data_IF_102026823044
#
_entry.id   IF_102026823044
#
_cell.length_a   1.000
_cell.length_b   1.000
_cell.length_c   1.000
_cell.angle_alpha   90.00
_cell.angle_beta   90.00
_cell.angle_gamma   90.00
#
_symmetry.space_group_name_H-M   'P 1'
#
loop_
_entity.id
_entity.type
_entity.pdbx_description
1 polymer ?
#
# COMPACT_ATOMS: atom_id res chain seq x y z
N UNK A 1 5.56 -1.22 44.79
CA UNK A 1 4.20 -1.83 42.99
C UNK A 1 5.24 -1.50 42.18
N UNK A 2 5.85 -0.39 42.20
CA UNK A 2 7.04 0.06 40.76
C UNK A 2 7.62 -0.81 40.04
N UNK A 3 8.68 -1.36 41.12
CA UNK A 3 9.36 -2.50 40.84
C UNK A 3 8.90 -4.03 40.06
N UNK A 4 7.21 -4.25 40.68
CA UNK A 4 7.23 -5.61 40.03
C UNK A 4 6.15 -5.26 38.91
N UNK A 5 6.30 -4.17 38.23
CA UNK A 5 6.01 -3.79 37.24
C UNK A 5 7.11 -4.08 36.26
N UNK A 6 7.57 -2.89 36.45
CA UNK A 6 9.28 -3.18 35.99
C UNK A 6 9.70 -4.63 35.24
N UNK A 7 10.11 -5.48 36.53
CA UNK A 7 10.64 -6.54 35.89
C UNK A 7 9.14 -7.50 35.57
N UNK A 8 8.25 -7.56 35.94
CA UNK A 8 7.10 -8.14 34.29
C UNK A 8 7.31 -7.80 33.17
N UNK A 9 7.58 -6.75 33.11
CA UNK A 9 7.44 -5.99 31.48
C UNK A 9 8.71 -6.60 30.77
N UNK A 10 10.00 -6.42 31.70
CA UNK A 10 11.09 -6.87 30.96
C UNK A 10 11.65 -8.38 31.05
N UNK A 11 10.33 -9.11 31.71
CA UNK A 11 10.65 -11.05 31.62
C UNK A 11 9.55 -10.89 30.02
N UNK A 12 8.19 -10.35 29.92
CA UNK A 12 7.91 -10.15 29.00
C UNK A 12 8.25 -9.87 28.00
N UNK A 13 9.17 -9.00 27.45
CA UNK A 13 9.47 -8.27 26.03
C UNK A 13 10.83 -9.60 26.46
N UNK A 14 11.88 -10.21 27.02
CA UNK A 14 12.61 -10.83 27.10
C UNK A 14 11.76 -12.68 26.31
N UNK A 15 10.98 -13.34 26.96
CA UNK A 15 10.14 -14.27 26.32
C UNK A 15 9.59 -13.83 25.02
N UNK A 16 8.64 -12.95 24.88
CA UNK A 16 8.69 -12.65 23.45
C UNK A 16 10.12 -12.42 22.08
N UNK A 17 10.81 -12.22 22.57
CA UNK A 17 12.12 -12.06 21.91
C UNK A 17 12.57 -13.58 21.84
N UNK A 18 12.31 -14.12 22.86
CA UNK A 18 12.93 -15.94 22.68
C UNK A 18 12.22 -16.79 22.50
N UNK A 19 10.73 -16.59 22.42
CA UNK A 19 9.65 -17.67 21.99
C UNK A 19 9.46 -17.30 20.48
N UNK A 20 10.28 -18.07 19.25
CA UNK A 20 9.60 -18.12 18.17
C UNK A 20 8.06 -17.95 17.76
N UNK A 21 7.12 -17.50 18.39
CA UNK A 21 6.17 -17.30 18.70
C UNK A 21 5.67 -16.12 19.10
N UNK A 22 6.88 -15.06 19.49
CA UNK A 22 6.60 -13.70 19.80
C UNK A 22 5.70 -12.75 18.90
N UNK A 23 4.84 -11.81 19.58
CA UNK A 23 4.43 -10.83 18.51
C UNK A 23 5.39 -9.80 17.96
N UNK A 24 5.85 -10.09 16.83
CA UNK A 24 6.38 -9.01 16.09
C UNK A 24 5.97 -8.02 16.41
N UNK A 25 7.11 -7.48 17.02
CA UNK A 25 7.11 -5.79 17.17
C UNK A 25 7.09 -4.58 15.96
N UNK A 26 7.97 -5.36 14.63
CA UNK A 26 7.83 -5.71 13.00
C UNK A 26 6.46 -4.53 12.44
N UNK A 27 7.00 -3.37 11.82
CA UNK A 27 6.41 -2.28 11.24
C UNK A 27 5.63 -3.29 10.19
N UNK A 28 6.49 -4.18 10.32
CA UNK A 28 5.96 -5.48 8.78
C UNK A 28 4.86 -6.47 9.27
N UNK A 29 4.38 -6.28 9.86
CA UNK A 29 2.94 -7.24 10.41
C UNK A 29 2.01 -7.42 9.81
N UNK A 30 2.20 -6.68 8.53
CA UNK A 30 0.76 -6.12 7.94
C UNK A 30 1.08 -6.63 6.39
N UNK A 31 2.71 -6.98 5.88
CA UNK A 31 3.23 -7.32 4.78
C UNK A 31 3.25 -8.94 4.94
N UNK A 32 2.46 -9.26 3.86
CA UNK A 32 2.33 -11.00 3.24
C UNK A 32 3.45 -11.67 2.53
N UNK A 33 3.73 -12.83 2.89
CA UNK A 33 4.72 -13.46 1.83
C UNK A 33 4.21 -13.88 0.36
N UNK A 34 4.98 -12.58 -0.49
CA UNK A 34 4.95 -12.77 -1.76
C UNK A 34 4.22 -11.19 -2.09
N UNK A 35 4.46 -10.51 -1.30
CA UNK A 35 4.11 -8.63 -1.70
C UNK A 35 5.14 -8.14 -2.23
N UNK A 36 5.74 -7.25 -3.59
CA UNK A 36 6.26 -6.42 -4.16
C UNK A 36 6.41 -5.35 -2.81
N UNK A 37 7.08 -4.95 -2.09
CA UNK A 37 6.78 -3.34 -1.29
C UNK A 37 7.76 -2.53 -1.60
N UNK A 38 7.14 -1.27 -2.21
CA UNK A 38 7.96 0.27 -2.17
C UNK A 38 7.91 0.88 -1.41
N UNK A 39 9.01 1.82 -0.87
CA UNK A 39 9.24 2.87 -0.26
C UNK A 39 8.53 4.39 -0.98
N UNK A 40 7.99 5.28 -0.62
CA UNK A 40 7.92 6.51 -1.17
C UNK A 40 8.55 7.07 -2.15
N UNK A 41 10.00 7.15 -1.46
CA UNK A 41 11.29 7.61 -2.72
C UNK A 41 11.28 6.89 -4.20
N UNK A 42 11.10 5.23 -3.84
CA UNK A 42 11.42 4.46 -5.04
C UNK A 42 9.92 4.79 -5.80
N UNK A 43 8.68 4.91 -5.33
CA UNK A 43 7.79 4.77 -5.80
C UNK A 43 7.10 6.64 -7.14
N UNK A 44 7.81 7.29 -6.12
CA UNK A 44 8.28 8.97 -7.11
C UNK A 44 8.67 8.55 -8.14
N UNK A 45 10.45 7.73 -7.70
CA UNK A 45 10.98 7.41 -8.94
C UNK A 45 10.79 6.47 -9.88
N UNK A 46 9.38 5.74 -10.05
CA UNK A 46 9.17 4.91 -10.64
C UNK A 46 7.82 5.85 -11.83
N UNK A 47 7.40 6.41 -10.73
CA UNK A 47 6.26 7.71 -11.57
C UNK A 47 6.97 8.44 -12.41
N UNK A 48 7.94 8.90 -12.50
CA UNK A 48 8.70 9.69 -12.90
C UNK A 48 9.37 9.22 -14.14
N UNK A 49 9.34 7.14 -14.59
CA UNK A 49 10.06 6.68 -15.41
C UNK A 49 8.58 5.84 -16.19
N UNK A 50 7.26 6.70 -16.08
CA UNK A 50 5.98 6.07 -16.46
C UNK A 50 5.40 5.31 -15.80
N UNK A 51 5.48 4.49 -14.52
CA UNK A 51 4.79 3.64 -13.99
C UNK A 51 3.73 3.83 -13.55
N UNK A 52 2.67 2.92 -13.96
CA UNK A 52 1.16 3.28 -13.54
C UNK A 52 0.78 3.12 -12.06
N UNK A 53 0.15 4.10 -11.63
CA UNK A 53 -0.53 3.98 -10.18
C UNK A 53 -1.71 4.07 -10.18
N UNK A 54 -2.11 3.22 -9.04
CA UNK A 54 -3.47 2.49 -8.84
C UNK A 54 -4.21 2.63 -7.38
N UNK A 55 -4.96 3.86 -7.32
CA UNK A 55 -5.81 3.90 -6.10
C UNK A 55 -6.76 3.05 -5.23
N UNK A 56 -6.26 2.40 -4.71
CA UNK A 56 -6.78 1.35 -3.81
C UNK A 56 -8.31 2.00 -3.03
N UNK A 57 -8.31 3.40 -2.41
CA UNK A 57 -9.05 3.71 -1.97
C UNK A 57 -10.47 4.01 -2.61
N UNK A 58 -11.19 4.36 -1.68
CA UNK A 58 -12.67 4.61 -2.10
C UNK A 58 -12.27 5.86 -2.94
N UNK A 59 -13.61 5.55 -4.25
CA UNK A 59 -13.48 7.17 -5.46
C UNK A 59 -13.61 8.09 -4.68
N UNK A 60 -14.26 8.37 -3.51
CA UNK A 60 -14.51 9.72 -3.05
C UNK A 60 -13.30 10.51 -2.41
N UNK A 61 -11.88 9.47 -1.81
CA UNK A 61 -10.31 9.85 -1.90
C UNK A 61 -9.92 10.11 -3.02
N UNK A 62 -10.20 9.75 -3.74
CA UNK A 62 -9.40 9.74 -5.37
C UNK A 62 -9.68 11.25 -5.54
N UNK A 63 -11.06 11.69 -6.27
CA UNK A 63 -11.44 12.81 -6.55
C UNK A 63 -10.91 13.53 -5.40
N UNK A 64 -10.99 13.48 -4.63
CA UNK A 64 -10.15 14.41 -3.37
C UNK A 64 -8.78 14.64 -3.93
N UNK A 65 -8.08 13.96 -3.81
CA UNK A 65 -6.99 14.03 -4.12
C UNK A 65 -5.74 12.74 -4.60
N UNK A 66 -5.22 12.81 -5.67
CA UNK A 66 -4.41 11.34 -5.97
C UNK A 66 -3.14 11.80 -6.66
N UNK A 67 -2.63 10.83 -6.67
CA UNK A 67 -1.21 10.89 -7.44
C UNK A 67 -1.02 11.00 -8.83
N UNK A 68 -0.79 12.12 -9.94
CA UNK A 68 -0.64 12.36 -11.14
C UNK A 68 -0.98 10.84 -12.14
N UNK A 69 -2.00 10.97 -12.94
CA UNK A 69 -1.87 9.90 -13.68
C UNK A 69 -2.71 8.60 -13.49
N UNK A 70 -2.58 8.44 -11.83
CA UNK A 70 -3.09 7.50 -11.47
C UNK A 70 -4.45 7.00 -11.80
N UNK A 71 -5.02 5.88 -11.47
CA UNK A 71 -6.11 4.87 -12.14
C UNK A 71 -6.99 5.12 -10.55
N UNK A 72 -7.98 5.42 -10.61
CA UNK A 72 -8.99 4.79 -9.37
C UNK A 72 -9.30 3.22 -9.91
N UNK A 73 -8.93 2.71 -8.52
CA UNK A 73 -9.28 0.97 -8.41
C UNK A 73 -9.65 0.65 -7.25
N UNK A 74 -10.61 1.36 -6.83
CA UNK A 74 -10.82 0.73 -5.50
C UNK A 74 -11.38 -1.03 -5.12
N UNK A 75 -10.94 -0.92 -3.85
CA UNK A 75 -10.69 -2.53 -3.30
C UNK A 75 -12.52 -3.04 -3.43
N UNK A 76 -13.51 -2.09 -2.92
CA UNK A 76 -14.59 -2.57 -2.72
C UNK A 76 -15.57 -2.95 -4.21
N UNK A 77 -15.16 -1.74 -5.46
CA UNK A 77 -15.64 -1.93 -6.47
C UNK A 77 -14.59 -2.03 -7.68
N UNK A 78 -13.46 -3.32 -7.33
CA UNK A 78 -12.57 -3.81 -8.24
C UNK A 78 -13.01 -4.13 -9.48
N UNK A 79 -13.80 -5.13 -9.82
CA UNK A 79 -14.19 -5.58 -11.16
C UNK A 79 -14.56 -4.85 -12.26
N UNK A 80 -15.37 -3.29 -11.76
CA UNK A 80 -16.32 -2.78 -12.35
C UNK A 80 -15.13 -1.70 -12.68
N UNK A 81 -13.76 -1.36 -11.81
CA UNK A 81 -13.00 -0.47 -12.13
C UNK A 81 -11.84 -0.66 -12.94
N UNK A 82 -11.15 -2.40 -12.96
CA UNK A 82 -10.99 -2.69 -13.61
C UNK A 82 -11.43 -3.14 -15.32
N UNK A 83 -12.70 -3.30 -15.08
CA UNK A 83 -12.70 -3.10 -16.59
C UNK A 83 -12.62 -2.17 -17.64
N UNK A 84 -13.19 -1.17 -16.71
CA UNK A 84 -13.27 0.37 -16.84
C UNK A 84 -11.37 0.80 -17.92
N UNK A 85 -10.54 0.16 -16.91
CA UNK A 85 -9.42 0.48 -16.98
C UNK A 85 -8.62 -0.54 -17.87
N UNK A 86 -9.58 -1.48 -17.95
CA UNK A 86 -8.54 -3.04 -18.58
C UNK A 86 -7.36 -2.82 -19.84
N UNK A 87 -7.34 -1.54 -20.56
CA UNK A 87 -6.58 -1.52 -21.97
C UNK A 87 -5.10 -0.90 -21.47
N UNK A 88 -5.73 -0.07 -20.15
CA UNK A 88 -3.99 0.31 -19.71
C UNK A 88 -3.64 -0.30 -18.40
N UNK A 89 -4.67 -1.54 -17.73
CA UNK A 89 -3.96 -2.69 -16.87
C UNK A 89 -3.14 -3.61 -17.82
N UNK A 90 -3.44 -3.64 -18.95
CA UNK A 90 -2.97 -4.81 -19.56
C UNK A 90 -1.55 -4.23 -20.22
N UNK A 91 -1.81 -2.84 -20.80
CA UNK A 91 -0.41 -2.34 -21.63
C UNK A 91 0.67 -1.97 -20.45
N UNK A 92 0.34 -2.06 -18.97
CA UNK A 92 1.75 -1.44 -17.87
C UNK A 92 2.53 -2.45 -17.83
N UNK A 93 3.81 -2.49 -17.73
CA UNK A 93 4.83 -3.28 -17.42
C UNK A 93 5.40 -3.12 -16.04
N UNK A 94 4.84 -1.54 -15.30
CA UNK A 94 5.17 -1.51 -14.17
C UNK A 94 3.99 -0.76 -13.31
N UNK A 95 3.61 -1.34 -12.40
CA UNK A 95 2.26 -0.89 -11.87
C UNK A 95 2.36 -0.45 -9.96
N UNK A 96 2.25 0.21 -10.01
CA UNK A 96 2.11 0.87 -8.14
C UNK A 96 0.58 0.66 -7.41
N UNK A 97 0.42 0.34 -6.89
CA UNK A 97 -0.48 -0.04 -6.11
C UNK A 97 -0.68 1.09 -4.73
N UNK A 98 -1.10 2.04 -4.38
CA UNK A 98 -1.69 2.56 -2.96
C UNK A 98 -2.77 2.77 -2.58
N UNK A 99 -2.87 2.81 -1.13
CA UNK A 99 -4.01 3.07 0.16
C UNK A 99 -3.93 4.56 0.83
N UNK A 100 -5.01 4.29 1.59
CA UNK A 100 -4.67 5.41 2.56
C UNK A 100 -3.86 4.79 3.74
N UNK A 101 -2.46 3.91 3.93
CA UNK A 101 -1.57 4.31 4.91
C UNK A 101 -1.39 3.04 5.22
N UNK A 102 -0.32 3.12 6.43
CA UNK A 102 -0.25 1.49 7.29
C UNK A 102 -1.20 0.86 7.37
N UNK A 103 -1.36 -0.64 7.09
CA UNK A 103 -2.54 -1.35 7.66
C UNK A 103 -3.60 -1.47 6.59
N UNK A 104 -3.42 -0.55 6.03
CA UNK A 104 -4.27 -0.66 4.88
C UNK A 104 -4.15 -2.02 3.64
N UNK A 105 -5.65 -2.98 3.92
CA UNK A 105 -5.56 -4.03 3.06
C UNK A 105 -5.85 -4.05 1.35
N UNK A 106 -6.29 -3.37 1.89
CA UNK A 106 -7.06 -2.82 0.21
C UNK A 106 -5.92 -2.88 -0.87
N UNK A 107 -4.96 -2.30 -0.92
CA UNK A 107 -3.43 -2.40 -1.53
C UNK A 107 -3.31 -3.41 -1.84
N UNK A 108 -3.11 -4.41 -0.55
CA UNK A 108 -2.76 -5.82 -0.84
C UNK A 108 -4.07 -6.95 -1.48
N UNK A 109 -5.21 -6.28 -1.35
CA UNK A 109 -6.33 -7.41 -2.17
C UNK A 109 -6.33 -6.72 -3.42
N UNK A 110 -5.56 -5.66 -3.70
CA UNK A 110 -6.13 -5.45 -5.31
C UNK A 110 -5.04 -5.72 -6.09
N UNK A 111 -3.37 -5.45 -5.37
CA UNK A 111 -2.32 -6.02 -6.13
C UNK A 111 -2.24 -7.59 -5.99
N UNK A 112 -3.04 -8.11 -5.04
CA UNK A 112 -3.20 -10.00 -5.48
C UNK A 112 -4.08 -10.12 -6.55
N UNK A 113 -5.12 -9.22 -6.91
CA UNK A 113 -6.37 -9.42 -7.66
C UNK A 113 -5.95 -9.09 -9.39
N UNK A 114 -4.78 -8.28 -9.40
CA UNK A 114 -3.79 -7.81 -10.61
C UNK A 114 -3.65 -8.86 -10.71
N UNK A 115 -2.65 -9.54 -9.77
CA UNK A 115 -1.47 -10.51 -10.15
C UNK A 115 -1.99 -11.57 -10.62
N UNK A 116 -2.94 -12.17 -9.95
CA UNK A 116 -4.08 -13.07 -10.82
C UNK A 116 -4.45 -12.90 -11.96
N UNK A 117 -4.87 -12.06 -12.65
CA UNK A 117 -5.14 -11.45 -13.68
C UNK A 117 -3.52 -11.28 -14.49
N UNK A 118 -2.81 -11.23 -14.02
CA UNK A 118 -1.29 -11.65 -14.99
C UNK A 118 -0.89 -10.01 -15.35
N UNK A 119 -1.01 -9.63 -14.33
CA UNK A 119 -0.32 -8.17 -14.11
C UNK A 119 0.07 -7.96 -12.70
N UNK A 120 1.50 -7.56 -12.56
CA UNK A 120 2.46 -7.64 -11.61
C UNK A 120 2.43 -5.80 -11.42
N UNK A 121 2.14 -6.09 -9.54
CA UNK A 121 2.06 -5.09 -9.25
C UNK A 121 2.90 -4.76 -8.00
N UNK A 122 3.42 -3.56 -7.35
CA UNK A 122 4.30 -3.50 -6.42
C UNK A 122 3.21 -2.78 -5.59
N UNK A 123 3.60 -2.33 -4.26
CA UNK A 123 2.56 -1.61 -3.55
C UNK A 123 3.46 -0.69 -2.69
N UNK A 124 2.73 0.55 -2.78
CA UNK A 124 3.37 1.53 -1.81
C UNK A 124 3.01 1.32 -0.44
N UNK A 125 3.80 1.04 0.51
CA UNK A 125 3.63 0.33 1.84
C UNK A 125 2.80 1.16 2.80
N UNK A 126 3.20 2.93 2.98
CA UNK A 126 3.06 3.48 3.94
C UNK A 126 1.84 4.51 2.86
N UNK A 127 1.47 4.15 1.81
CA UNK A 127 0.56 4.80 1.19
C UNK A 127 0.52 6.39 0.57
N UNK A 128 -0.59 7.20 0.34
CA UNK A 128 -0.98 8.22 0.42
C UNK A 128 -0.21 9.00 1.48
N UNK A 129 -0.31 9.13 2.90
CA UNK A 129 0.32 9.90 3.66
C UNK A 129 1.76 9.56 3.64
N UNK A 130 2.67 9.39 3.03
CA UNK A 130 3.79 9.02 2.95
C UNK A 130 3.90 9.61 1.62
N UNK A 131 3.70 9.71 0.80
CA UNK A 131 3.58 10.75 -0.69
C UNK A 131 3.19 11.89 -0.42
N UNK A 132 1.85 12.07 0.54
CA UNK A 132 1.89 13.68 1.06
C UNK A 132 2.62 14.14 1.77
N UNK A 133 2.95 13.70 3.11
CA UNK A 133 4.34 14.05 3.87
C UNK A 133 5.41 14.66 3.27
N UNK A 134 6.06 13.76 2.28
CA UNK A 134 7.11 13.93 1.10
C UNK A 134 6.77 15.04 0.14
N UNK A 135 5.82 15.96 0.22
CA UNK A 135 5.49 16.86 -0.54
C UNK A 135 5.45 16.55 -1.96
N UNK A 136 5.06 15.36 -2.40
CA UNK A 136 4.94 14.86 -3.86
C UNK A 136 3.81 15.46 -4.48
N UNK A 137 4.10 15.40 -5.76
CA UNK A 137 2.76 15.89 -7.19
C UNK A 137 1.51 15.12 -6.35
N UNK A 138 0.53 15.92 -6.21
CA UNK A 138 -0.79 15.36 -6.23
C UNK A 138 -1.88 16.22 -7.31
N UNK A 139 -2.76 15.64 -7.58
CA UNK A 139 -3.78 15.71 -8.53
C UNK A 139 -5.14 15.87 -7.83
N UNK A 140 -5.97 16.82 -8.33
CA UNK A 140 -7.84 16.72 -7.37
C UNK A 140 -8.72 16.59 -8.95
N UNK A 141 -9.53 16.10 -8.18
CA UNK A 141 -10.60 15.87 -9.81
C UNK A 141 -10.70 14.45 -9.72
N UNK A 142 -11.31 14.24 -10.52
CA UNK A 142 -11.65 12.51 -10.88
C UNK A 142 -10.73 12.17 -12.16
N UNK A 143 -10.37 13.21 -12.72
CA UNK A 143 -9.25 13.05 -14.09
C UNK A 143 -7.92 12.43 -13.66
N UNK A 144 -7.30 11.28 -14.28
CA UNK A 144 -5.60 10.96 -14.16
C UNK A 144 -4.96 11.60 -14.14
#
# INVERSE_FOLDING_TARGET
>A
MAAIILAGSSLGLAWNAASGRGLGLSRNVFIKDGDDIIQAGEAKARLEKGALFLDARPEAFYRMAHIPGALSLPEDDFDRAYERHEPRLRSTLDAVVYCSGFGCEASHIVARKLKERGIPASILHEGWPAWEEAHYPIREGAEP
#
